data_IF_973990536041
#
_entry.id   IF_973990536041
#
_cell.length_a   1.000
_cell.length_b   1.000
_cell.length_c   1.000
_cell.angle_alpha   90.00
_cell.angle_beta   90.00
_cell.angle_gamma   90.00
#
_symmetry.space_group_name_H-M   'P 1'
#
loop_
_entity.id
_entity.type
_entity.pdbx_description
1 polymer ?
#
# COMPACT_ATOMS: atom_id res chain seq x y z
N UNK A 1 25.98 26.29 0.02
CA UNK A 1 25.97 24.71 0.38
C UNK A 1 26.79 24.17 -0.97
N UNK A 2 27.76 23.38 -1.03
CA UNK A 2 27.76 22.21 -2.21
C UNK A 2 26.95 21.51 -2.90
N UNK A 3 26.49 21.37 -3.68
CA UNK A 3 25.36 20.68 -4.44
C UNK A 3 25.32 19.31 -3.60
N UNK A 4 26.57 18.32 -3.90
CA UNK A 4 26.78 16.99 -3.28
C UNK A 4 26.14 17.28 -2.02
N UNK A 5 26.40 18.17 -0.91
CA UNK A 5 25.94 18.30 0.18
C UNK A 5 24.93 18.46 0.39
N UNK A 6 24.18 19.83 -0.35
CA UNK A 6 22.40 19.93 -0.20
C UNK A 6 21.37 18.71 -1.12
N UNK A 7 22.12 18.16 -1.83
CA UNK A 7 21.25 16.56 -2.34
C UNK A 7 21.16 15.36 -1.09
N UNK A 8 22.18 15.40 -0.97
CA UNK A 8 22.31 15.02 0.21
C UNK A 8 21.24 15.13 1.95
N UNK A 9 21.55 16.19 2.03
CA UNK A 9 20.47 16.48 2.64
C UNK A 9 18.75 16.87 2.69
N UNK A 10 18.81 16.65 1.51
CA UNK A 10 17.22 16.75 0.60
C UNK A 10 17.00 14.88 0.67
N UNK A 11 17.87 14.07 0.46
CA UNK A 11 17.54 12.52 0.42
C UNK A 11 17.49 12.21 2.20
N UNK A 12 18.24 12.78 3.17
CA UNK A 12 17.61 12.37 4.24
C UNK A 12 17.15 12.76 4.98
N UNK A 13 16.16 13.91 4.42
CA UNK A 13 14.49 14.30 4.62
C UNK A 13 13.55 13.98 4.28
N UNK A 14 13.49 13.16 2.77
CA UNK A 14 12.58 12.38 1.87
C UNK A 14 12.65 11.61 2.58
N UNK A 15 13.78 10.38 2.36
CA UNK A 15 13.57 9.07 2.37
C UNK A 15 12.82 8.85 4.22
N UNK A 16 12.64 7.59 3.82
CA UNK A 16 12.10 7.12 5.42
C UNK A 16 13.35 7.08 6.53
N UNK A 17 13.33 7.32 7.54
CA UNK A 17 14.55 6.64 8.31
C UNK A 17 13.86 4.92 9.44
N UNK A 18 15.15 4.42 9.49
CA UNK A 18 15.01 3.04 9.79
C UNK A 18 14.89 1.75 8.92
N UNK A 19 13.59 1.21 9.56
CA UNK A 19 13.00 -0.43 8.80
C UNK A 19 12.07 -0.02 8.11
N UNK A 20 11.58 0.82 7.85
CA UNK A 20 9.88 0.87 6.99
C UNK A 20 10.40 0.90 5.44
N UNK A 21 9.69 0.08 5.29
CA UNK A 21 10.04 -0.72 3.93
C UNK A 21 9.59 0.58 3.08
N UNK A 22 10.56 0.44 1.62
CA UNK A 22 10.53 1.57 0.51
C UNK A 22 8.76 1.32 0.31
N UNK A 23 8.26 0.58 0.58
CA UNK A 23 6.82 0.27 -0.34
C UNK A 23 5.65 1.34 0.62
N UNK A 24 6.46 1.64 2.27
CA UNK A 24 5.55 2.46 2.92
C UNK A 24 5.33 3.75 2.55
N UNK A 25 6.36 4.44 1.47
CA UNK A 25 6.73 5.80 0.78
C UNK A 25 5.62 6.14 -0.63
N UNK A 26 5.88 7.41 -0.98
CA UNK A 26 5.32 7.72 -1.94
C UNK A 26 4.36 7.55 -2.81
N UNK A 27 4.38 7.10 -4.30
CA UNK A 27 3.15 6.15 -5.01
C UNK A 27 3.02 4.98 -4.44
N UNK A 28 4.06 4.20 -4.07
CA UNK A 28 4.28 2.21 -3.81
C UNK A 28 3.27 2.45 -2.09
N UNK A 29 3.09 3.62 -1.58
CA UNK A 29 2.34 3.43 -0.35
C UNK A 29 1.09 2.70 -0.28
N UNK A 30 0.28 1.90 0.19
CA UNK A 30 -0.91 0.95 0.68
C UNK A 30 -1.77 1.94 0.39
N UNK A 31 -2.17 2.73 0.80
CA UNK A 31 -3.14 4.12 0.58
C UNK A 31 -3.09 4.61 -0.84
N UNK A 32 -1.61 4.89 -1.67
CA UNK A 32 -1.82 5.75 -2.46
C UNK A 32 -2.50 4.82 -3.67
N UNK A 33 -2.94 3.43 -3.67
CA UNK A 33 -3.37 2.79 -4.73
C UNK A 33 -4.01 3.94 -5.74
N UNK A 34 -5.10 4.66 -5.38
CA UNK A 34 -5.93 5.35 -6.17
C UNK A 34 -4.65 6.84 -7.35
N UNK A 35 -3.86 6.96 -6.62
CA UNK A 35 -3.22 7.80 -6.85
C UNK A 35 -2.10 7.34 -7.94
N UNK A 36 -1.95 5.96 -7.57
CA UNK A 36 -0.65 5.14 -8.35
C UNK A 36 -1.71 4.42 -9.94
N UNK A 37 -2.77 4.48 -9.87
CA UNK A 37 -3.46 3.89 -11.18
C UNK A 37 -3.61 5.32 -11.53
N UNK A 38 -3.81 6.50 -11.33
CA UNK A 38 -4.29 7.64 -12.17
C UNK A 38 -2.38 8.05 -12.74
N UNK A 39 -0.92 7.28 -11.86
CA UNK A 39 0.14 7.98 -12.59
C UNK A 39 0.15 6.62 -13.54
N UNK A 40 0.06 5.57 -13.37
CA UNK A 40 -0.20 4.11 -14.43
C UNK A 40 -0.97 4.76 -15.66
N UNK A 41 -2.08 5.39 -15.60
CA UNK A 41 -2.61 5.22 -16.64
C UNK A 41 -2.29 6.23 -17.83
N UNK A 42 -1.67 7.51 -16.85
CA UNK A 42 -1.08 9.20 -18.03
C UNK A 42 0.25 8.15 -18.09
N UNK A 43 0.75 7.62 -17.51
CA UNK A 43 1.80 7.29 -18.19
C UNK A 43 2.41 5.91 -18.95
N UNK A 44 1.08 4.91 -18.73
CA UNK A 44 1.38 3.46 -19.74
C UNK A 44 0.76 3.86 -20.69
N UNK A 45 0.05 4.54 -21.02
CA UNK A 45 -0.51 5.30 -22.53
C UNK A 45 0.70 5.24 -23.46
N UNK A 46 1.69 6.34 -22.87
CA UNK A 46 2.82 6.24 -23.73
C UNK A 46 3.99 5.17 -23.97
N UNK A 47 3.93 4.43 -23.34
CA UNK A 47 4.97 3.20 -23.68
C UNK A 47 3.98 2.04 -24.10
N UNK A 48 2.78 2.39 -24.72
CA UNK A 48 2.09 1.37 -25.51
C UNK A 48 1.88 -0.12 -24.30
N UNK A 49 1.69 0.42 -22.90
CA UNK A 49 1.37 -0.67 -22.37
C UNK A 49 0.26 -1.41 -21.92
N UNK A 50 -0.33 -2.01 -21.56
CA UNK A 50 -1.92 -2.34 -21.76
C UNK A 50 -2.43 -2.24 -20.19
N UNK A 51 -3.01 -1.48 -19.86
CA UNK A 51 -3.29 -1.08 -17.93
C UNK A 51 -3.93 -2.34 -17.54
N UNK A 52 -3.39 -2.95 -16.94
CA UNK A 52 -4.46 -3.65 -16.20
C UNK A 52 -5.64 -3.31 -15.68
N UNK A 53 -6.88 -3.95 -16.34
CA UNK A 53 -8.30 -3.45 -16.32
C UNK A 53 -8.23 -3.37 -14.51
N UNK A 54 -8.77 -2.41 -14.05
CA UNK A 54 -9.12 -2.85 -12.73
C UNK A 54 -10.45 -3.11 -12.94
N UNK A 55 -10.14 -4.81 -12.44
CA UNK A 55 -11.37 -5.40 -11.41
C UNK A 55 -11.47 -5.00 -10.13
N UNK A 56 -12.32 -4.30 -9.81
CA UNK A 56 -13.27 -4.21 -8.45
C UNK A 56 -13.33 -5.83 -7.73
N UNK A 57 -11.58 -6.27 -7.32
CA UNK A 57 -11.91 -7.59 -6.88
C UNK A 57 -12.44 -7.76 -5.22
N UNK A 58 -14.15 -7.92 -5.63
CA UNK A 58 -14.75 -8.04 -4.49
C UNK A 58 -14.45 -9.23 -3.31
N UNK A 59 -13.32 -8.71 -2.51
CA UNK A 59 -13.06 -10.10 -1.97
C UNK A 59 -13.83 -10.17 -1.27
N UNK A 60 -14.61 -11.72 -0.96
CA UNK A 60 -15.47 -11.99 -0.14
C UNK A 60 -14.89 -12.08 1.46
N UNK A 61 -15.15 -11.22 2.60
CA UNK A 61 -15.36 -11.52 3.77
C UNK A 61 -14.81 -12.58 3.81
N UNK A 62 -13.29 -13.17 4.73
CA UNK A 62 -13.03 -13.83 5.08
C UNK A 62 -14.12 -14.47 6.63
N UNK A 63 -14.65 -15.49 6.32
CA UNK A 63 -15.56 -16.17 7.00
C UNK A 63 -15.10 -17.27 8.10
N UNK A 64 -15.39 -16.70 9.48
CA UNK A 64 -14.23 -18.01 10.26
C UNK A 64 -15.60 -18.78 10.77
N UNK A 65 -15.32 -20.04 11.25
CA UNK A 65 -16.21 -21.01 11.85
C UNK A 65 -15.55 -21.37 13.28
N UNK A 66 -17.04 -21.80 13.79
CA UNK A 66 -15.89 -21.73 15.70
C UNK A 66 -16.01 -23.27 15.55
N UNK A 67 -14.78 -23.85 16.62
CA UNK A 67 -14.82 -25.35 15.99
C UNK A 67 -15.40 -26.22 17.08
N UNK A 68 -16.33 -25.01 18.04
CA UNK A 68 -16.89 -25.83 18.74
C UNK A 68 -18.69 -26.17 18.45
N UNK A 69 -18.72 -24.92 17.87
CA UNK A 69 -20.41 -25.32 17.35
C UNK A 69 -20.93 -24.71 15.87
N UNK A 70 -19.73 -24.97 15.09
CA UNK A 70 -19.91 -24.81 13.66
C UNK A 70 -20.57 -23.81 12.74
N UNK A 71 -20.94 -22.38 13.90
CA UNK A 71 -21.02 -21.29 13.65
C UNK A 71 -20.40 -20.29 13.29
N UNK A 72 -20.75 -19.35 11.81
CA UNK A 72 -19.86 -18.18 11.52
C UNK A 72 -19.84 -17.23 12.86
N UNK A 73 -18.29 -16.86 13.22
CA UNK A 73 -17.74 -16.21 14.13
C UNK A 73 -18.13 -14.62 13.10
N UNK A 74 -18.29 -13.63 14.19
CA UNK A 74 -18.42 -12.44 13.95
C UNK A 74 -17.25 -11.96 14.85
N UNK A 75 -16.49 -11.30 13.98
CA UNK A 75 -15.41 -10.16 14.42
C UNK A 75 -15.44 -9.26 15.34
N UNK A 76 -15.89 -8.89 16.76
CA UNK A 76 -16.16 -7.87 17.60
C UNK A 76 -15.08 -7.05 18.03
N UNK A 77 -13.77 -7.37 17.91
CA UNK A 77 -12.67 -6.10 18.73
C UNK A 77 -11.55 -7.55 18.38
N UNK A 78 -10.53 -6.46 18.67
CA UNK A 78 -9.16 -6.98 18.69
C UNK A 78 -8.90 -6.27 20.33
N UNK A 79 -8.36 -7.46 21.28
CA UNK A 79 -7.74 -6.98 22.22
C UNK A 79 -6.32 -7.27 22.29
N UNK A 80 -5.54 -6.64 22.64
CA UNK A 80 -4.22 -6.31 22.73
C UNK A 80 -3.92 -6.68 24.20
N UNK A 81 -3.12 -8.19 24.41
CA UNK A 81 -3.07 -8.74 25.42
C UNK A 81 -1.26 -7.65 25.54
N UNK A 82 -1.82 -6.92 26.64
CA UNK A 82 -0.11 -6.07 27.29
C UNK A 82 0.53 -6.95 28.42
#
# INVERSE_FOLDING_TARGET
LPTLQFLWLILQHVLPKGLQRVRDYGFLHGNAKRLRVRIQAILLHQFNWNMPKLVATFTAKAIRICPCCQHEMKCVGITRTT
#
